data_IF_679288737995
#
_entry.id   IF_679288737995
#
_cell.length_a   1.000
_cell.length_b   1.000
_cell.length_c   1.000
_cell.angle_alpha   90.00
_cell.angle_beta   90.00
_cell.angle_gamma   90.00
#
_symmetry.space_group_name_H-M   'P 1'
#
loop_
_entity.id
_entity.type
_entity.pdbx_description
1 polymer ?
#
# COMPACT_ATOMS: atom_id res chain seq x y z
N UNK A 1 -21.75 -7.87 -43.14
CA UNK A 1 -21.76 -6.75 -41.96
C UNK A 1 -21.49 -6.89 -40.94
N UNK A 2 -20.63 -6.26 -40.22
CA UNK A 2 -20.38 -6.41 -38.88
C UNK A 2 -21.26 -6.33 -37.79
N UNK A 3 -22.05 -7.20 -36.49
CA UNK A 3 -22.60 -6.66 -35.91
C UNK A 3 -22.02 -5.53 -35.00
N UNK A 4 -22.73 -4.32 -34.60
CA UNK A 4 -22.44 -3.64 -33.62
C UNK A 4 -23.21 -4.03 -32.67
N UNK A 5 -21.89 -4.46 -31.53
CA UNK A 5 -21.90 -4.37 -30.05
C UNK A 5 -23.02 -3.50 -29.41
N UNK A 6 -23.64 -4.16 -28.58
CA UNK A 6 -24.78 -2.65 -28.09
C UNK A 6 -23.38 -1.85 -27.26
N UNK A 7 -23.77 -0.43 -27.22
CA UNK A 7 -23.17 0.62 -26.07
C UNK A 7 -23.24 0.41 -24.71
N UNK A 8 -22.65 -0.04 -24.06
CA UNK A 8 -22.32 -0.49 -21.94
C UNK A 8 -23.66 0.94 -22.05
N UNK A 9 -25.10 0.85 -21.80
CA UNK A 9 -25.65 1.51 -21.02
C UNK A 9 -24.64 1.79 -19.48
N UNK A 10 -24.26 3.17 -19.55
CA UNK A 10 -24.24 3.37 -18.24
C UNK A 10 -25.08 4.46 -17.57
N UNK A 11 -25.56 3.25 -16.17
CA UNK A 11 -26.45 3.57 -15.43
C UNK A 11 -26.50 5.56 -15.13
N UNK A 12 -27.66 5.30 -14.56
CA UNK A 12 -27.75 7.11 -14.03
C UNK A 12 -26.14 7.40 -13.54
N UNK A 13 -26.24 8.78 -13.32
CA UNK A 13 -25.14 9.34 -12.58
C UNK A 13 -25.61 9.22 -10.59
N UNK A 14 -24.40 9.21 -10.34
CA UNK A 14 -25.03 8.85 -8.51
C UNK A 14 -25.37 10.34 -8.31
N UNK A 15 -26.56 10.64 -7.56
CA UNK A 15 -26.56 11.92 -6.86
C UNK A 15 -25.59 12.27 -5.94
N UNK A 16 -25.42 13.10 -6.09
CA UNK A 16 -24.66 14.14 -4.79
C UNK A 16 -25.03 14.23 -3.26
N UNK A 17 -25.88 13.71 -3.42
CA UNK A 17 -26.96 13.75 -2.11
C UNK A 17 -26.73 12.46 -1.50
N UNK A 18 -26.57 11.03 -2.39
CA UNK A 18 -26.44 9.65 -1.85
C UNK A 18 -26.05 9.70 -0.60
N UNK A 19 -26.63 8.95 -0.10
CA UNK A 19 -25.67 8.16 1.37
C UNK A 19 -26.37 7.09 1.63
N UNK A 20 -25.29 5.99 2.23
CA UNK A 20 -25.88 4.68 2.46
C UNK A 20 -26.95 5.06 4.31
N UNK A 21 -27.93 4.07 3.69
CA UNK A 21 -28.91 3.93 4.94
C UNK A 21 -28.22 4.04 6.61
N UNK A 22 -28.64 4.36 7.64
CA UNK A 22 -27.90 4.67 8.90
C UNK A 22 -27.99 2.74 9.21
N UNK A 23 -26.99 2.13 9.64
CA UNK A 23 -26.59 0.83 10.34
C UNK A 23 -26.35 0.33 11.72
N UNK A 24 -27.90 0.58 12.32
CA UNK A 24 -27.71 0.27 13.41
C UNK A 24 -27.48 -1.26 14.28
N UNK A 25 -27.46 -2.22 13.46
CA UNK A 25 -27.02 -3.66 13.24
C UNK A 25 -25.20 -3.82 12.98
N UNK A 26 -24.59 -2.73 12.70
CA UNK A 26 -23.31 -2.80 12.11
C UNK A 26 -22.73 -2.69 13.59
N UNK A 27 -21.69 -3.84 14.42
CA UNK A 27 -20.86 -4.41 15.65
C UNK A 27 -19.67 -3.27 15.55
N UNK A 28 -19.46 -2.76 17.07
CA UNK A 28 -18.65 -1.98 17.02
C UNK A 28 -16.98 -3.06 16.41
N UNK A 29 -15.77 -2.30 15.93
CA UNK A 29 -14.80 -2.69 15.61
C UNK A 29 -14.45 -3.77 16.15
N UNK A 30 -14.28 -4.94 16.52
CA UNK A 30 -14.08 -6.16 17.13
C UNK A 30 -12.40 -6.21 17.61
N UNK A 31 -11.19 -5.84 16.98
CA UNK A 31 -9.74 -5.82 16.63
C UNK A 31 -9.42 -5.20 18.36
N UNK A 32 -9.20 -5.25 18.98
CA UNK A 32 -8.77 -4.73 19.87
C UNK A 32 -7.62 -6.13 20.86
N UNK A 33 -7.05 -5.52 21.73
CA UNK A 33 -6.77 -6.50 22.88
C UNK A 33 -6.99 -7.29 23.60
N UNK A 34 -6.65 -8.89 23.51
CA UNK A 34 -7.54 -10.12 23.96
C UNK A 34 -7.99 -10.53 23.14
N UNK A 35 -8.66 -10.10 21.57
CA UNK A 35 -9.22 -10.72 20.80
C UNK A 35 -8.50 -12.29 20.45
N UNK A 36 -9.04 -13.45 20.40
CA UNK A 36 -7.85 -14.65 19.92
C UNK A 36 -8.99 -15.03 18.53
N UNK A 37 -8.24 -15.33 17.74
CA UNK A 37 -8.79 -15.89 16.22
C UNK A 37 -8.36 -17.27 15.75
N UNK A 38 -9.20 -17.91 15.34
CA UNK A 38 -8.99 -18.84 14.60
C UNK A 38 -8.94 -18.97 13.41
N UNK A 39 -7.32 -18.82 12.77
CA UNK A 39 -6.88 -18.74 11.85
C UNK A 39 -6.42 -19.86 10.79
N UNK A 40 -6.54 -20.01 9.12
CA UNK A 40 -6.61 -20.80 8.29
C UNK A 40 -5.83 -20.02 7.21
N UNK A 41 -4.67 -21.10 6.82
CA UNK A 41 -3.98 -20.37 5.63
C UNK A 41 -5.11 -20.52 4.45
N UNK A 42 -4.76 -19.35 3.65
CA UNK A 42 -5.73 -19.11 3.06
C UNK A 42 -4.97 -18.90 1.43
N UNK A 43 -5.22 -19.16 -0.16
CA UNK A 43 -5.08 -18.81 -1.38
C UNK A 43 -5.53 -17.30 -2.08
N UNK A 44 -5.01 -15.96 -2.14
CA UNK A 44 -5.50 -15.02 -2.49
C UNK A 44 -6.40 -15.11 -3.71
N UNK A 45 -7.34 -13.95 -4.05
CA UNK A 45 -7.83 -14.35 -5.51
C UNK A 45 -6.89 -13.48 -6.24
N UNK A 46 -6.12 -13.58 -7.53
CA UNK A 46 -5.68 -12.88 -8.63
C UNK A 46 -6.01 -11.02 -8.17
N UNK A 47 -4.97 -10.69 -7.96
CA UNK A 47 -5.07 -9.38 -8.17
C UNK A 47 -5.78 -8.57 -9.29
N UNK A 48 -6.82 -7.41 -9.25
CA UNK A 48 -7.54 -7.06 -10.20
C UNK A 48 -7.81 -5.38 -9.43
N UNK A 49 -8.55 -4.42 -10.41
CA UNK A 49 -8.61 -2.61 -10.10
C UNK A 49 -7.74 -2.18 -11.27
N UNK A 50 -7.42 -1.04 -10.70
CA UNK A 50 -6.65 -0.07 -11.73
C UNK A 50 -5.65 -0.63 -12.50
N UNK A 51 -4.89 -1.04 -11.81
CA UNK A 51 -3.50 -1.63 -12.39
C UNK A 51 -3.78 -2.72 -13.47
N UNK A 52 -4.88 -3.45 -13.40
CA UNK A 52 -5.45 -5.20 -14.19
C UNK A 52 -6.34 -4.66 -15.19
N UNK A 53 -6.58 -5.48 -16.15
CA UNK A 53 -7.67 -5.72 -16.98
C UNK A 53 -9.33 -5.86 -16.77
N UNK A 54 -9.96 -5.08 -16.51
CA UNK A 54 -11.13 -4.66 -16.23
C UNK A 54 -12.30 -6.04 -16.16
N UNK A 55 -12.20 -6.87 -17.42
CA UNK A 55 -13.09 -7.91 -17.99
C UNK A 55 -12.53 -9.29 -16.88
N UNK A 56 -10.97 -9.12 -16.40
CA UNK A 56 -10.28 -9.95 -15.87
C UNK A 56 -10.88 -10.24 -14.47
N UNK A 57 -11.32 -8.56 -14.12
CA UNK A 57 -11.71 -8.81 -12.51
C UNK A 57 -12.39 -9.88 -11.79
N UNK A 58 -11.85 -10.74 -10.76
CA UNK A 58 -13.04 -11.57 -10.18
C UNK A 58 -14.17 -11.28 -9.27
N UNK A 59 -14.26 -9.75 -9.44
CA UNK A 59 -15.68 -9.24 -8.42
C UNK A 59 -15.87 -7.81 -9.14
N UNK A 60 -17.17 -7.84 -10.10
CA UNK A 60 -17.35 -6.92 -10.83
C UNK A 60 -17.85 -5.60 -9.67
N UNK A 61 -17.26 -4.42 -10.04
CA UNK A 61 -17.79 -3.16 -8.91
C UNK A 61 -19.05 -2.75 -9.37
N UNK A 62 -19.88 -3.08 -7.89
CA UNK A 62 -21.31 -2.79 -7.81
C UNK A 62 -21.60 -1.34 -8.26
N UNK A 63 -22.48 -1.03 -8.93
CA UNK A 63 -23.40 0.15 -8.91
C UNK A 63 -23.65 0.68 -8.03
N UNK A 64 -23.93 2.32 -7.86
CA UNK A 64 -24.37 2.96 -6.63
C UNK A 64 -26.37 2.59 -5.94
N UNK A 65 -26.48 2.18 -7.60
CA UNK A 65 -28.67 1.84 -7.23
C UNK A 65 -28.25 0.78 -6.89
N UNK A 66 -27.14 -0.57 -7.08
CA UNK A 66 -27.02 -1.96 -6.34
C UNK A 66 -27.56 -1.81 -4.77
N UNK A 67 -26.45 -0.79 -4.85
CA UNK A 67 -26.23 -0.42 -2.88
C UNK A 67 -27.29 0.46 -2.97
N UNK A 68 -28.21 1.07 -2.81
CA UNK A 68 -30.00 1.73 -2.69
C UNK A 68 -30.43 0.99 -1.72
N UNK A 69 -30.83 1.77 -0.42
CA UNK A 69 -31.57 1.17 0.57
C UNK A 69 -30.89 -0.11 1.18
N UNK A 70 -29.58 -0.66 0.65
CA UNK A 70 -28.77 -1.69 1.87
C UNK A 70 -27.90 -1.17 2.78
N UNK A 71 -28.10 -1.83 4.19
CA UNK A 71 -27.10 -0.72 4.90
C UNK A 71 -25.93 -1.91 4.88
N UNK A 72 -24.80 -1.43 4.87
CA UNK A 72 -23.20 -1.75 5.25
C UNK A 72 -23.34 -3.27 5.48
N UNK A 73 -23.98 -3.76 7.11
CA UNK A 73 -23.93 -4.64 7.57
C UNK A 73 -24.18 -5.86 6.19
N UNK A 74 -25.59 -5.66 5.60
CA UNK A 74 -26.64 -6.32 4.56
C UNK A 74 -25.53 -6.64 3.75
N UNK A 75 -25.40 -5.50 3.05
CA UNK A 75 -24.34 -5.93 1.98
C UNK A 75 -23.62 -6.50 1.92
N UNK A 76 -22.23 -6.72 3.29
CA UNK A 76 -21.11 -7.33 3.17
C UNK A 76 -21.81 -8.83 3.76
N UNK A 77 -23.04 -8.92 4.28
CA UNK A 77 -23.45 -10.71 4.63
C UNK A 77 -23.61 -11.37 2.90
N UNK A 78 -24.51 -10.42 2.13
CA UNK A 78 -24.77 -10.60 0.78
C UNK A 78 -23.52 -11.24 -0.45
N UNK A 79 -22.43 -10.60 0.58
CA UNK A 79 -21.64 -9.99 -0.86
C UNK A 79 -20.24 -10.35 0.26
N UNK A 80 -20.22 -11.94 0.51
CA UNK A 80 -19.13 -12.34 1.02
C UNK A 80 -17.56 -12.15 0.75
N UNK A 81 -16.07 -11.81 1.26
CA UNK A 81 -14.98 -12.27 0.07
C UNK A 81 -15.26 -13.18 -1.10
N UNK A 82 -14.36 -12.87 -2.09
CA UNK A 82 -14.14 -13.71 -3.16
C UNK A 82 -13.43 -15.12 -2.33
N UNK A 83 -14.28 -16.44 -3.04
CA UNK A 83 -14.12 -17.81 -2.54
C UNK A 83 -13.20 -17.87 -3.38
N UNK A 84 -11.97 -18.87 -2.92
CA UNK A 84 -11.02 -19.14 -3.71
C UNK A 84 -11.02 -20.68 -2.75
N UNK A 85 -10.23 -21.44 -3.35
CA UNK A 85 -9.82 -22.72 -2.97
C UNK A 85 -8.89 -22.85 -1.33
N UNK A 86 -9.84 -23.44 -0.63
CA UNK A 86 -8.51 -23.45 0.67
C UNK A 86 -7.14 -24.29 0.29
N UNK A 87 -6.26 -23.85 0.78
CA UNK A 87 -4.96 -24.66 0.64
C UNK A 87 -4.85 -26.27 1.54
N UNK A 88 -4.79 -26.68 0.35
CA UNK A 88 -4.45 -28.03 1.17
C UNK A 88 -3.77 -28.36 1.94
N UNK A 89 -4.22 -29.25 2.98
CA UNK A 89 -3.68 -29.30 4.36
C UNK A 89 -3.41 -28.16 5.42
N UNK A 90 -4.26 -26.93 5.51
CA UNK A 90 -3.79 -25.98 5.94
C UNK A 90 -4.92 -26.45 7.35
N UNK A 91 -3.69 -26.27 8.78
CA UNK A 91 -4.42 -26.21 9.86
C UNK A 91 -4.76 -25.31 10.47
N UNK A 92 -5.78 -25.12 11.48
CA UNK A 92 -5.81 -24.70 12.11
C UNK A 92 -4.88 -23.82 12.99
N UNK A 93 -4.33 -22.27 13.18
CA UNK A 93 -3.96 -21.48 14.11
C UNK A 93 -4.36 -20.85 15.08
N UNK A 94 -3.88 -20.51 16.02
CA UNK A 94 -4.82 -19.49 16.75
C UNK A 94 -3.92 -18.09 17.08
N UNK A 95 -4.60 -16.84 16.18
CA UNK A 95 -3.75 -15.55 16.74
C UNK A 95 -4.01 -14.50 17.42
N UNK A 96 -3.53 -14.44 18.25
CA UNK A 96 -3.75 -13.66 19.70
C UNK A 96 -3.17 -11.94 19.44
N UNK A 97 -4.44 -11.14 19.84
CA UNK A 97 -4.02 -9.93 19.64
C UNK A 97 -3.29 -9.10 20.54
N UNK A 98 -2.01 -8.67 20.38
CA UNK A 98 -1.37 -8.14 21.54
C UNK A 98 -2.18 -6.80 21.77
N UNK A 99 -1.52 -6.31 20.36
CA UNK A 99 -2.49 -4.52 20.83
C UNK A 99 -2.50 -3.67 19.22
N UNK A 100 -3.16 -3.05 19.30
CA UNK A 100 -3.86 -2.03 17.90
C UNK A 100 -2.50 -1.33 17.35
N UNK A 101 -2.03 -1.47 15.84
CA UNK A 101 -1.38 -0.80 15.57
C UNK A 101 -1.69 0.62 14.84
N UNK A 102 -3.05 0.07 13.83
CA UNK A 102 -3.64 0.77 13.26
C UNK A 102 -5.18 0.82 13.07
N UNK A 103 -6.45 0.94 13.64
CA UNK A 103 -7.31 0.45 13.74
C UNK A 103 -8.30 1.56 14.16
N UNK A 104 -9.44 2.10 12.69
CA UNK A 104 -10.43 2.47 13.03
C UNK A 104 -11.63 2.32 12.01
N UNK A 105 -13.01 2.89 12.70
CA UNK A 105 -13.80 2.63 11.30
C UNK A 105 -13.92 3.42 10.25
N UNK A 106 -13.77 3.24 9.14
CA UNK A 106 -13.57 3.88 7.91
C UNK A 106 -12.50 3.85 7.52
N UNK A 107 -11.65 3.36 8.11
CA UNK A 107 -9.83 3.51 7.64
C UNK A 107 -9.80 2.42 6.46
N UNK A 108 -10.21 1.24 6.13
CA UNK A 108 -9.58 0.81 5.27
C UNK A 108 -8.89 -0.85 5.95
N UNK A 109 -8.64 -1.18 5.96
CA UNK A 109 -7.92 -2.12 6.59
C UNK A 109 -7.33 -1.80 8.00
N UNK A 110 -7.37 -3.27 8.78
CA UNK A 110 -7.22 -3.11 10.41
C UNK A 110 -5.92 -3.42 10.56
N UNK A 111 -4.89 -2.76 11.35
CA UNK A 111 -3.40 -3.31 11.39
C UNK A 111 -3.59 -3.45 13.08
N UNK A 112 -2.83 -4.82 13.19
CA UNK A 112 -2.66 -5.34 14.73
C UNK A 112 -1.34 -6.01 14.97
N UNK A 113 -0.95 -5.93 15.78
CA UNK A 113 -0.03 -6.36 16.39
C UNK A 113 0.18 -7.71 17.26
N UNK A 114 0.29 -9.07 16.68
CA UNK A 114 -0.12 -10.50 17.17
C UNK A 114 0.67 -11.21 17.61
N UNK A 115 1.04 -12.05 18.10
CA UNK A 115 1.25 -12.97 18.26
C UNK A 115 0.69 -14.77 18.00
N UNK A 116 1.23 -15.96 17.27
CA UNK A 116 0.61 -17.55 16.85
C UNK A 116 1.27 -18.07 17.86
N UNK A 117 0.05 -19.04 18.57
CA UNK A 117 -0.30 -19.83 19.66
C UNK A 117 1.20 -21.00 19.30
N UNK A 118 1.10 -21.67 18.29
CA UNK A 118 2.54 -22.34 17.93
C UNK A 118 3.49 -21.26 17.61
N UNK A 119 3.89 -20.27 18.10
CA UNK A 119 5.58 -19.72 17.45
C UNK A 119 6.33 -19.79 18.94
N UNK A 120 7.24 -20.40 18.32
CA UNK A 120 8.62 -21.30 19.59
C UNK A 120 9.08 -20.21 20.04
N UNK A 121 9.19 -19.00 19.43
CA UNK A 121 10.27 -18.29 20.00
C UNK A 121 9.65 -16.62 20.33
N UNK A 122 8.49 -16.47 21.13
CA UNK A 122 7.36 -15.24 21.46
C UNK A 122 7.55 -14.08 19.78
N UNK A 123 7.84 -14.82 19.17
CA UNK A 123 7.77 -13.71 17.53
C UNK A 123 6.40 -13.51 17.82
N UNK A 124 6.51 -12.10 17.61
CA UNK A 124 5.45 -11.00 16.72
C UNK A 124 5.23 -10.76 15.31
N UNK A 125 4.17 -10.73 15.07
CA UNK A 125 3.72 -10.55 13.65
C UNK A 125 3.09 -9.07 13.42
N UNK A 126 2.57 -8.84 12.86
CA UNK A 126 1.30 -7.69 11.84
C UNK A 126 0.77 -8.60 11.61
N UNK A 127 -0.37 -8.50 11.53
CA UNK A 127 -1.70 -8.62 11.07
C UNK A 127 -2.48 -7.67 10.54
N UNK A 128 -2.57 -7.34 9.05
CA UNK A 128 -3.81 -6.28 8.38
C UNK A 128 -4.53 -7.52 7.77
N UNK A 129 -5.78 -6.87 8.42
CA UNK A 129 -7.34 -7.31 8.23
C UNK A 129 -7.93 -6.94 6.92
N UNK A 130 -8.69 -7.19 6.61
CA UNK A 130 -9.77 -7.04 5.25
C UNK A 130 -10.49 -7.29 5.39
N UNK A 131 -11.18 -6.21 6.14
CA UNK A 131 -12.69 -6.64 7.24
C UNK A 131 -13.61 -5.92 6.34
N UNK A 132 -14.80 -5.63 5.08
CA UNK A 132 -15.00 -4.96 4.63
C UNK A 132 -16.01 -4.43 5.14
N UNK A 133 -16.97 -4.29 6.46
CA UNK A 133 -17.14 -4.27 7.27
C UNK A 133 -17.29 -2.77 7.84
N UNK A 134 -15.37 -2.68 8.26
CA UNK A 134 -14.82 -1.23 8.56
C UNK A 134 -14.34 -0.55 7.44
N UNK A 135 -14.44 -0.90 6.19
CA UNK A 135 -14.09 -0.41 5.18
C UNK A 135 -15.06 1.05 4.93
N UNK A 136 -14.51 2.37 4.64
CA UNK A 136 -15.33 3.80 4.57
C UNK A 136 -15.93 3.76 2.99
N UNK A 137 -17.26 3.83 3.08
CA UNK A 137 -17.99 4.53 1.81
C UNK A 137 -17.53 6.11 1.41
N UNK A 138 -16.59 6.36 1.01
CA UNK A 138 -16.04 7.34 0.34
C UNK A 138 -16.00 7.49 -0.88
N UNK A 139 -17.17 8.63 -1.25
CA UNK A 139 -17.16 9.41 -2.88
C UNK A 139 -16.44 9.63 -3.86
N UNK A 140 -15.84 7.78 -4.36
CA UNK A 140 -15.87 7.66 -5.99
C UNK A 140 -16.07 6.10 -6.07
N UNK A 141 -15.59 5.35 -5.46
CA UNK A 141 -16.22 3.90 -5.30
C UNK A 141 -16.72 3.39 -4.22
N UNK A 142 -17.54 2.87 -4.23
CA UNK A 142 -18.76 2.63 -3.48
C UNK A 142 -19.04 1.14 -2.72
N UNK A 143 -18.14 0.55 -3.46
CA UNK A 143 -18.68 -1.41 -3.32
C UNK A 143 -17.27 -1.57 -1.79
N UNK A 144 -17.28 -1.49 -0.92
CA UNK A 144 -16.28 -1.96 0.15
C UNK A 144 -15.80 -3.21 0.19
N UNK A 145 -16.78 -4.52 -0.92
CA UNK A 145 -17.03 -5.86 -0.61
C UNK A 145 -15.57 -5.80 -1.55
N UNK A 146 -15.99 -5.17 -2.82
CA UNK A 146 -14.63 -4.84 -3.98
C UNK A 146 -13.36 -4.39 -3.28
N UNK A 147 -13.71 -3.19 -2.56
CA UNK A 147 -12.49 -2.56 -2.07
C UNK A 147 -11.78 -3.85 -1.13
N UNK A 148 -11.91 -4.02 -0.44
CA UNK A 148 -11.24 -4.88 0.39
C UNK A 148 -10.83 -6.20 -0.25
N UNK A 149 -11.57 -7.15 -1.33
CA UNK A 149 -10.96 -7.90 -2.07
C UNK A 149 -9.57 -7.49 -2.68
N UNK A 150 -10.11 -6.45 -3.38
CA UNK A 150 -9.27 -5.73 -4.32
C UNK A 150 -7.74 -5.55 -3.85
N UNK A 151 -7.37 -4.82 -2.17
CA UNK A 151 -6.40 -4.07 -1.63
C UNK A 151 -6.16 -5.38 -0.37
N UNK A 152 -6.72 -6.44 -0.84
CA UNK A 152 -6.46 -8.13 0.06
C UNK A 152 -5.36 -9.02 -1.50
N UNK A 153 -6.30 -8.36 -2.43
CA UNK A 153 -5.40 -9.19 -3.53
C UNK A 153 -4.28 -8.97 -4.33
N UNK A 154 -3.96 -7.46 -4.47
CA UNK A 154 -3.16 -6.82 -5.05
C UNK A 154 -1.89 -6.83 -3.97
N UNK A 155 -2.33 -6.84 -2.76
CA UNK A 155 -1.38 -6.66 -1.37
C UNK A 155 -0.64 -7.77 -1.40
N UNK A 156 -1.60 -8.87 -1.25
CA UNK A 156 -1.27 -10.68 -1.31
C UNK A 156 -0.07 -10.70 -2.66
N UNK A 157 -0.83 -10.50 -3.83
CA UNK A 157 0.44 -10.75 -4.84
C UNK A 157 1.43 -10.33 -5.21
N UNK A 158 1.81 -8.68 -4.50
CA UNK A 158 2.81 -7.78 -4.36
C UNK A 158 3.91 -8.78 -3.32
N UNK A 159 3.16 -9.33 -2.23
CA UNK A 159 4.66 -10.08 -1.39
C UNK A 159 4.88 -11.35 -1.80
N UNK A 160 3.90 -11.57 -2.80
CA UNK A 160 4.32 -13.30 -2.95
C UNK A 160 5.30 -13.00 -4.15
N UNK A 161 5.23 -12.23 -5.33
CA UNK A 161 6.06 -11.62 -5.80
C UNK A 161 7.44 -11.52 -5.74
N UNK A 162 7.67 -10.42 -4.31
CA UNK A 162 8.84 -10.42 -3.72
C UNK A 162 9.88 -11.03 -2.55
N UNK A 163 8.61 -11.84 -1.94
CA UNK A 163 9.37 -13.52 -1.60
C UNK A 163 9.66 -14.14 -2.31
N UNK A 164 9.01 -14.19 -3.71
CA UNK A 164 9.35 -15.33 -4.83
C UNK A 164 11.09 -14.98 -5.13
N UNK A 165 10.96 -13.59 -5.23
CA UNK A 165 12.56 -12.84 -5.42
C UNK A 165 13.68 -12.82 -4.52
N UNK A 166 13.51 -14.00 -3.29
CA UNK A 166 13.78 -13.86 -2.30
C UNK A 166 14.17 -12.21 -1.49
N UNK A 167 13.57 -10.98 -2.02
CA UNK A 167 14.02 -9.57 -1.15
C UNK A 167 12.98 -9.28 -0.37
N UNK A 168 11.78 -10.26 0.52
CA UNK A 168 11.00 -9.85 1.70
C UNK A 168 12.05 -9.98 2.73
N UNK A 169 11.91 -9.34 3.45
CA UNK A 169 12.88 -8.78 5.36
C UNK A 169 14.15 -7.82 4.68
N UNK A 170 14.18 -7.88 3.20
CA UNK A 170 15.58 -6.32 3.09
C UNK A 170 14.72 -5.46 2.22
N UNK A 171 13.96 -5.35 1.79
CA UNK A 171 13.02 -3.93 0.87
C UNK A 171 11.82 -4.14 1.44
N UNK A 172 11.19 -5.18 1.72
CA UNK A 172 9.65 -4.77 2.77
C UNK A 172 9.95 -5.90 4.23
N UNK A 173 8.93 -5.70 4.60
CA UNK A 173 8.79 -6.81 5.51
C UNK A 173 8.60 -8.13 5.34
N UNK A 174 8.79 -9.19 6.13
CA UNK A 174 9.12 -10.86 5.28
C UNK A 174 7.46 -10.86 5.62
N UNK A 175 6.80 -11.80 4.28
CA UNK A 175 5.44 -11.97 4.48
C UNK A 175 5.23 -13.76 4.96
N UNK A 176 4.43 -13.72 5.48
CA UNK A 176 4.20 -15.08 6.62
C UNK A 176 2.55 -15.30 5.72
N UNK A 177 2.79 -14.78 4.79
CA UNK A 177 1.43 -15.78 3.90
C UNK A 177 0.19 -14.80 4.46
N UNK A 178 -1.04 -15.38 3.27
CA UNK A 178 -2.45 -14.98 3.41
C UNK A 178 -3.00 -16.27 4.33
N UNK A 179 -3.97 -15.78 5.18
CA UNK A 179 -5.05 -15.83 5.90
C UNK A 179 -6.59 -16.11 6.28
N UNK A 180 -7.49 -16.44 6.48
CA UNK A 180 -8.67 -16.57 6.77
C UNK A 180 -9.40 -16.97 7.93
N UNK A 181 -9.99 -16.09 8.81
CA UNK A 181 -11.04 -16.37 9.69
C UNK A 181 -12.29 -16.24 9.48
N UNK A 182 -13.38 -16.69 10.23
CA UNK A 182 -14.93 -16.26 10.55
C UNK A 182 -15.28 -15.37 11.61
N UNK A 183 -15.54 -14.25 11.66
CA UNK A 183 -16.07 -13.51 12.19
C UNK A 183 -17.67 -13.48 12.48
N UNK A 184 -17.84 -13.50 13.90
CA UNK A 184 -18.87 -14.14 14.44
C UNK A 184 -19.56 -12.75 14.82
N UNK A 185 -20.88 -12.13 14.39
CA UNK A 185 -21.70 -10.89 14.86
C UNK A 185 -22.16 -10.95 16.15
N UNK A 186 -21.78 -9.75 16.81
CA UNK A 186 -22.15 -10.08 18.66
C UNK A 186 -23.99 -10.51 18.45
N UNK A 187 -24.51 -9.50 17.85
CA UNK A 187 -26.38 -9.83 18.24
C UNK A 187 -26.84 -11.53 17.46
N UNK A 188 -25.87 -11.91 16.56
CA UNK A 188 -26.36 -13.31 15.84
C UNK A 188 -24.82 -14.01 15.71
N UNK A 189 -24.81 -15.16 16.72
CA UNK A 189 -23.26 -15.66 16.74
C UNK A 189 -23.41 -16.73 15.70
N UNK A 190 -24.61 -17.50 15.32
CA UNK A 190 -24.84 -18.08 14.34
C UNK A 190 -24.22 -17.69 13.07
N UNK A 191 -24.60 -16.22 13.07
CA UNK A 191 -24.09 -15.32 11.68
C UNK A 191 -22.71 -15.27 11.94
N UNK A 192 -22.11 -15.87 10.71
CA UNK A 192 -20.40 -15.72 10.91
C UNK A 192 -20.04 -15.11 9.53
N UNK A 193 -19.25 -14.38 9.49
CA UNK A 193 -18.63 -14.06 7.80
C UNK A 193 -17.41 -14.21 7.84
N UNK A 194 -16.67 -14.45 6.49
CA UNK A 194 -15.41 -14.90 6.59
C UNK A 194 -14.73 -13.34 6.55
N UNK A 195 -13.19 -13.62 6.64
CA UNK A 195 -12.32 -12.72 6.95
C UNK A 195 -10.98 -12.46 6.33
N UNK A 196 -10.55 -11.67 5.33
CA UNK A 196 -9.14 -12.45 4.46
C UNK A 196 -8.46 -11.21 5.64
N UNK A 197 -7.15 -11.95 5.95
CA UNK A 197 -5.80 -11.21 6.38
C UNK A 197 -4.33 -10.88 5.34
N UNK A 198 -3.71 -10.65 5.43
CA UNK A 198 -1.83 -11.15 5.84
C UNK A 198 -1.17 -11.10 7.34
N UNK A 199 -0.12 -12.16 7.04
CA UNK A 199 0.75 -12.03 7.90
C UNK A 199 1.97 -11.42 7.60
N UNK A 200 2.72 -10.17 8.21
CA UNK A 200 3.99 -9.68 7.93
C UNK A 200 4.75 -10.09 9.42
N UNK A 201 5.97 -9.66 8.95
CA UNK A 201 6.92 -9.49 10.37
C UNK A 201 6.27 -7.80 10.73
N UNK A 202 6.47 -8.05 12.35
CA UNK A 202 7.01 -6.77 13.20
C UNK A 202 8.30 -6.81 13.17
N UNK A 203 8.50 -5.11 13.08
CA UNK A 203 9.90 -5.00 12.44
C UNK A 203 10.01 -3.91 13.91
N UNK A 204 10.71 -4.19 14.85
CA UNK A 204 11.10 -3.36 16.25
C UNK A 204 12.29 -2.42 15.71
N UNK A 205 11.66 -0.91 16.40
CA UNK A 205 12.80 -0.23 16.42
C UNK A 205 12.15 0.95 15.15
N UNK A 206 11.10 0.59 14.30
CA UNK A 206 10.90 1.34 13.15
C UNK A 206 9.93 2.55 13.43
N UNK A 207 9.90 3.57 12.07
CA UNK A 207 8.96 4.37 12.50
C UNK A 207 8.78 4.90 11.22
N UNK A 208 7.46 5.45 10.76
CA UNK A 208 6.97 6.12 9.31
C UNK A 208 7.86 7.24 8.48
N UNK A 209 8.14 7.87 7.77
CA UNK A 209 8.29 8.94 7.44
C UNK A 209 7.18 9.91 7.95
N UNK A 210 5.83 9.33 7.79
CA UNK A 210 5.06 10.71 7.61
C UNK A 210 4.91 10.76 9.52
N UNK A 211 4.74 9.56 9.92
CA UNK A 211 4.64 9.72 12.11
C UNK A 211 5.98 10.55 12.42
N UNK A 212 7.15 10.61 11.73
CA UNK A 212 8.29 11.69 12.23
C UNK A 212 7.61 13.31 11.89
N UNK A 213 7.35 13.38 10.72
CA UNK A 213 6.53 14.55 10.02
C UNK A 213 5.76 15.24 11.04
N UNK A 214 4.50 14.17 11.47
CA UNK A 214 3.34 14.63 12.33
C UNK A 214 4.33 14.65 13.42
N UNK A 215 5.13 14.51 14.48
CA UNK A 215 5.60 14.59 15.47
C UNK A 215 6.53 16.03 15.88
N UNK A 216 6.63 16.15 14.29
CA UNK A 216 7.78 17.65 13.78
C UNK A 216 9.11 17.42 14.13
N UNK A 217 9.33 15.76 14.51
CA UNK A 217 10.98 15.76 14.48
C UNK A 217 11.76 15.77 13.47
N UNK A 218 11.17 15.40 12.64
CA UNK A 218 11.79 15.77 10.59
C UNK A 218 12.52 17.16 10.42
N UNK A 219 12.12 18.34 11.41
CA UNK A 219 12.75 19.61 11.82
C UNK A 219 13.80 19.76 12.28
N UNK A 220 13.97 18.46 13.06
CA UNK A 220 15.26 17.90 13.57
C UNK A 220 16.95 17.45 13.03
N UNK A 221 15.83 17.14 11.74
CA UNK A 221 16.75 15.79 11.03
C UNK A 221 17.18 17.21 9.69
N UNK A 222 19.04 16.94 10.01
CA UNK A 222 19.36 18.03 9.09
C UNK A 222 18.71 17.44 7.68
N UNK A 223 18.78 19.07 7.06
CA UNK A 223 18.41 19.14 5.24
C UNK A 223 18.83 18.03 4.70
N UNK A 224 19.77 17.76 4.88
CA UNK A 224 20.83 16.45 3.75
C UNK A 224 20.55 15.16 4.56
N UNK A 225 20.32 14.77 5.68
CA UNK A 225 19.83 13.71 5.99
C UNK A 225 18.73 13.41 5.45
N UNK A 226 17.64 14.28 5.27
CA UNK A 226 16.48 14.06 4.81
C UNK A 226 16.81 13.48 3.26
N UNK A 227 17.15 14.34 2.60
CA UNK A 227 17.90 14.10 1.15
C UNK A 227 18.38 12.60 1.32
N UNK A 228 19.01 12.09 2.11
CA UNK A 228 19.88 10.74 1.65
C UNK A 228 19.12 9.88 2.18
N UNK A 229 17.59 10.06 3.09
CA UNK A 229 16.83 9.06 3.26
C UNK A 229 15.52 9.10 1.91
N UNK A 230 15.93 10.28 1.52
CA UNK A 230 14.81 9.96 0.80
C UNK A 230 15.55 9.15 -0.67
N UNK A 231 16.41 9.47 -0.64
CA UNK A 231 17.51 8.67 -2.18
C UNK A 231 17.57 7.18 -1.55
N UNK A 232 17.34 7.07 -0.55
CA UNK A 232 17.52 5.75 -0.08
C UNK A 232 16.09 4.76 -0.78
N UNK A 233 15.19 5.68 0.03
CA UNK A 233 13.80 5.24 -0.34
C UNK A 233 13.27 4.82 -1.54
N UNK A 234 13.84 5.92 -2.91
CA UNK A 234 13.93 6.03 -4.25
C UNK A 234 14.60 4.70 -4.86
N UNK A 235 15.71 4.26 -3.83
CA UNK A 235 16.42 3.47 -4.55
C UNK A 235 16.03 1.95 -3.88
N UNK A 236 14.96 1.57 -2.96
CA UNK A 236 14.36 0.70 -2.51
C UNK A 236 12.97 0.64 -3.76
N UNK A 237 12.26 1.38 -4.35
CA UNK A 237 11.21 1.76 -4.60
C UNK A 237 11.71 1.31 -6.28
N UNK A 238 12.70 1.62 -6.59
CA UNK A 238 13.70 1.26 -8.34
C UNK A 238 14.09 -0.35 -7.79
N UNK A 239 14.65 -0.97 -7.00
CA UNK A 239 14.85 -1.91 -7.05
C UNK A 239 13.09 -2.98 -6.79
N UNK A 240 12.38 -2.69 -6.27
CA UNK A 240 11.00 -3.30 -5.86
C UNK A 240 10.56 -3.34 -7.52
N UNK A 241 10.44 -2.23 -8.29
CA UNK A 241 9.85 -2.62 -9.66
C UNK A 241 11.00 -3.27 -10.92
N UNK A 242 12.09 -3.57 -10.11
CA UNK A 242 12.98 -4.50 -10.85
C UNK A 242 12.58 -5.90 -11.26
N UNK A 243 12.59 -5.97 -9.54
CA UNK A 243 11.71 -7.47 -9.09
C UNK A 243 10.32 -7.49 -9.34
N UNK A 244 9.67 -6.74 -10.06
CA UNK A 244 8.41 -7.04 -10.98
C UNK A 244 7.08 -6.25 -10.33
N UNK A 245 7.19 -5.59 -8.91
CA UNK A 245 6.00 -4.85 -8.69
C UNK A 245 6.49 -3.56 -8.32
N UNK A 246 5.67 -3.04 -8.83
CA UNK A 246 5.16 -1.53 -8.64
C UNK A 246 4.64 -0.83 -7.39
N UNK A 247 4.50 -0.27 -6.79
CA UNK A 247 3.91 0.09 -5.98
C UNK A 247 2.85 1.17 -6.21
N UNK A 248 2.96 2.11 -6.62
CA UNK A 248 1.67 2.82 -7.26
C UNK A 248 1.42 3.60 -6.26
N UNK A 249 2.09 3.50 -4.76
CA UNK A 249 1.19 4.54 -3.70
C UNK A 249 2.96 4.93 -2.88
N UNK A 250 4.05 5.21 -3.94
CA UNK A 250 5.17 6.10 -2.91
C UNK A 250 5.46 7.06 -2.28
N UNK A 251 4.73 7.28 -0.65
CA UNK A 251 4.43 8.29 0.05
C UNK A 251 5.08 8.22 1.59
N UNK A 252 5.55 8.93 1.67
CA UNK A 252 6.13 8.72 3.82
C UNK A 252 5.23 8.14 4.61
N UNK A 253 3.98 7.98 4.55
CA UNK A 253 3.48 6.96 5.24
C UNK A 253 3.27 5.47 5.06
N UNK A 254 4.29 5.02 3.75
CA UNK A 254 4.49 3.85 3.20
C UNK A 254 5.79 3.34 3.20
N UNK A 255 6.74 4.61 3.76
CA UNK A 255 8.32 4.44 4.01
C UNK A 255 8.57 3.89 5.48
N UNK A 256 9.22 2.99 5.54
CA UNK A 256 9.67 2.81 6.80
C UNK A 256 10.99 2.83 7.50
N UNK A 257 10.96 3.44 8.35
CA UNK A 257 12.75 3.57 8.77
C UNK A 257 13.32 2.48 10.16
N UNK A 258 14.41 1.83 9.95
CA UNK A 258 14.85 0.87 10.78
C UNK A 258 15.77 1.09 11.16
N UNK A 259 16.06 1.64 12.44
CA UNK A 259 16.90 0.91 13.93
C UNK A 259 17.19 2.28 14.63
N UNK A 260 17.92 2.54 15.39
CA UNK A 260 18.33 3.69 16.52
C UNK A 260 18.71 4.80 15.72
N UNK A 261 18.31 5.95 16.75
CA UNK A 261 19.20 7.15 16.27
C UNK A 261 18.82 7.89 14.84
N UNK A 262 17.78 7.47 14.28
CA UNK A 262 17.17 7.91 13.03
C UNK A 262 17.16 9.16 12.49
N UNK A 263 17.65 10.15 13.63
CA UNK A 263 17.97 11.50 13.45
C UNK A 263 19.56 11.87 12.99
N UNK A 264 20.17 11.07 13.25
CA UNK A 264 21.70 11.31 13.03
C UNK A 264 22.52 10.30 12.28
N UNK A 265 21.73 8.73 11.88
CA UNK A 265 22.43 8.13 11.68
C UNK A 265 21.38 7.38 10.50
N UNK A 266 22.08 6.43 9.20
CA UNK A 266 21.27 6.24 8.10
C UNK A 266 20.05 4.88 8.76
N UNK A 267 19.33 5.22 8.68
CA UNK A 267 18.79 4.12 8.88
C UNK A 267 18.11 2.42 7.72
N UNK A 268 17.77 1.83 8.11
CA UNK A 268 17.23 0.69 7.03
C UNK A 268 16.31 1.28 6.80
N UNK A 269 16.01 1.12 5.45
CA UNK A 269 14.43 2.30 4.41
C UNK A 269 13.73 0.47 4.43
N UNK A 270 12.55 0.54 4.22
CA UNK A 270 11.48 -0.56 3.68
C UNK A 270 10.47 -0.40 3.20
N UNK A 271 9.89 -0.53 2.37
CA UNK A 271 8.44 -0.12 1.68
C UNK A 271 7.66 -1.26 1.79
N UNK A 272 5.95 -0.95 2.11
CA UNK A 272 4.96 -1.53 2.95
C UNK A 272 3.58 -1.00 2.17
N UNK A 273 2.40 -1.49 2.39
CA UNK A 273 1.63 -1.37 1.64
C UNK A 273 1.34 -1.18 0.42
N UNK A 274 1.37 -2.70 -0.36
CA UNK A 274 1.46 -2.80 -1.78
C UNK A 274 -0.61 -2.62 -2.05
N UNK A 275 -1.59 -2.47 -1.47
CA UNK A 275 -2.90 -2.36 -1.78
C UNK A 275 -3.38 -1.68 -3.07
N UNK A 276 -2.42 -0.91 -3.57
CA UNK A 276 -2.80 -0.25 -4.66
C UNK A 276 -1.62 -1.03 -5.98
N UNK A 277 -0.59 -1.82 -5.51
CA UNK A 277 0.16 -1.93 -6.78
C UNK A 277 -0.05 -2.81 -7.47
N UNK A 278 1.08 -3.16 -8.59
CA UNK A 278 0.67 -4.10 -9.87
C UNK A 278 2.05 -4.93 -9.84
N UNK A 279 1.57 -5.73 -9.70
CA UNK A 279 2.79 -7.07 -10.34
C UNK A 279 2.68 -7.20 -11.66
N UNK A 280 3.75 -7.40 -12.35
CA UNK A 280 3.90 -7.20 -13.64
C UNK A 280 4.15 -8.90 -14.48
N UNK A 281 4.42 -10.05 -13.35
CA UNK A 281 3.78 -11.21 -13.67
C UNK A 281 3.01 -11.58 -13.94
N UNK A 282 1.74 -11.25 -13.34
CA UNK A 282 -0.33 -11.31 -13.77
C UNK A 282 0.04 -10.84 -15.23
N UNK A 283 -1.03 -12.00 -15.83
CA UNK A 283 -1.53 -11.93 -17.00
C UNK A 283 -2.27 -10.72 -17.13
N UNK A 284 -2.88 -9.94 -16.16
CA UNK A 284 -3.95 -9.16 -16.56
C UNK A 284 -3.30 -7.75 -16.08
N UNK A 285 -2.49 -7.87 -16.06
CA UNK A 285 -1.47 -6.43 -15.45
C UNK A 285 -1.29 -5.81 -16.32
N UNK A 286 -1.52 -4.57 -16.83
CA UNK A 286 -1.91 -3.36 -17.59
C UNK A 286 -0.19 -2.63 -18.15
N UNK A 287 0.29 -2.98 -16.92
CA UNK A 287 1.92 -2.21 -16.62
C UNK A 287 2.38 -3.06 -17.22
N UNK A 288 3.67 -3.04 -18.11
CA UNK A 288 4.65 -4.02 -18.61
C UNK A 288 5.90 -3.47 -17.43
N UNK A 289 6.58 -4.57 -17.35
CA UNK A 289 7.75 -4.40 -16.55
C UNK A 289 9.05 -4.17 -18.39
N UNK A 290 10.21 -3.17 -17.32
CA UNK A 290 10.81 -2.74 -18.17
C UNK A 290 12.11 -3.81 -18.30
N UNK A 291 12.47 -4.26 -19.21
CA UNK A 291 13.64 -5.69 -20.16
C UNK A 291 14.91 -4.91 -19.90
N UNK A 292 15.00 -4.57 -18.46
CA UNK A 292 16.54 -3.71 -17.84
C UNK A 292 17.24 -5.25 -17.45
N UNK A 293 18.79 -4.87 -17.20
CA UNK A 293 19.63 -6.32 -16.69
C UNK A 293 19.69 -5.60 -15.10
N UNK A 294 19.28 -4.01 -14.92
CA UNK A 294 19.36 -3.84 -13.70
C UNK A 294 18.39 -3.03 -13.23
N UNK A 295 17.86 -2.79 -11.99
CA UNK A 295 16.80 -1.56 -11.80
C UNK A 295 17.66 -0.17 -12.18
N UNK A 296 15.85 0.40 -13.06
CA UNK A 296 16.15 1.72 -13.54
C UNK A 296 16.53 2.84 -12.45
N UNK A 297 17.51 3.93 -12.82
CA UNK A 297 18.25 4.52 -12.10
C UNK A 297 16.80 5.40 -11.21
N UNK A 298 16.81 5.67 -10.05
CA UNK A 298 15.94 6.65 -9.30
C UNK A 298 15.90 8.45 -10.25
N UNK A 299 17.37 8.79 -10.64
CA UNK A 299 16.98 10.06 -11.35
C UNK A 299 16.07 9.49 -12.01
N UNK A 300 16.11 8.67 -13.09
CA UNK A 300 14.92 8.37 -14.27
C UNK A 300 13.49 8.70 -13.82
N UNK A 301 13.21 7.91 -12.43
CA UNK A 301 12.05 6.94 -12.55
C UNK A 301 11.41 8.83 -11.87
N UNK A 302 11.93 9.51 -11.32
CA UNK A 302 11.80 11.07 -10.42
C UNK A 302 11.98 11.86 -11.29
N UNK A 303 12.93 12.42 -12.63
CA UNK A 303 12.88 12.92 -13.30
C UNK A 303 12.08 14.38 -13.29
N UNK A 304 10.64 13.43 -13.31
CA UNK A 304 9.14 14.47 -13.87
C UNK A 304 9.57 15.65 -13.33
N UNK A 305 9.28 15.95 -11.46
CA UNK A 305 9.26 16.27 -10.34
C UNK A 305 9.58 16.01 -9.06
N UNK A 306 9.50 16.41 -7.91
CA UNK A 306 9.83 15.84 -6.75
C UNK A 306 8.29 15.12 -6.32
N UNK A 307 8.57 14.12 -5.85
CA UNK A 307 6.94 13.63 -5.34
C UNK A 307 6.46 14.21 -4.28
N UNK A 308 5.03 15.16 -4.97
CA UNK A 308 4.46 15.85 -4.44
C UNK A 308 4.09 15.34 -2.56
N UNK A 309 4.28 13.75 -2.69
CA UNK A 309 3.60 13.56 -1.05
C UNK A 309 5.41 13.61 -0.37
N UNK A 310 5.98 14.33 -0.79
CA UNK A 310 7.18 13.97 0.21
C UNK A 310 7.24 15.31 0.58
N UNK A 311 6.83 16.25 0.03
CA UNK A 311 6.68 18.23 -0.22
C UNK A 311 7.48 18.47 1.78
N UNK A 312 6.61 18.23 2.21
CA UNK A 312 6.99 18.18 4.08
C UNK A 312 8.57 18.03 4.26
N UNK A 313 8.76 16.73 3.85
CA UNK A 313 10.03 15.79 3.95
C UNK A 313 11.24 16.32 3.18
N UNK A 314 11.04 16.88 2.16
CA UNK A 314 12.12 17.45 0.95
C UNK A 314 12.29 18.70 1.04
N UNK A 315 13.58 19.11 1.73
CA UNK A 315 13.81 20.65 1.66
C UNK A 315 13.30 21.67 0.45
N UNK A 316 13.02 23.32 1.04
CA UNK A 316 12.37 23.51 0.27
C UNK A 316 12.94 23.82 -0.89
N UNK A 317 14.89 24.24 -0.92
CA UNK A 317 15.61 24.43 -2.20
C UNK A 317 15.23 23.36 -2.98
N UNK A 318 15.14 22.22 -2.59
CA UNK A 318 14.93 20.85 -3.79
C UNK A 318 13.48 20.79 -4.01
N UNK A 319 12.23 21.22 -3.48
CA UNK A 319 11.28 20.77 -3.80
C UNK A 319 10.45 21.94 -4.93
N UNK A 320 11.30 23.31 -4.60
CA UNK A 320 10.38 24.68 -5.33
C UNK A 320 11.10 24.76 -6.18
N UNK A 321 12.53 24.38 -6.62
CA UNK A 321 13.46 24.51 -7.64
C UNK A 321 14.17 23.63 -8.24
N UNK A 322 12.71 23.42 -9.28
CA UNK A 322 13.16 22.24 -10.56
C UNK A 322 14.73 21.78 -10.70
N UNK A 323 15.56 22.71 -11.33
CA UNK A 323 16.99 22.83 -11.64
C UNK A 323 17.69 22.32 -10.21
N UNK A 324 17.67 22.32 -9.02
CA UNK A 324 18.12 22.02 -7.67
C UNK A 324 17.66 20.51 -7.65
N UNK A 325 16.30 20.31 -8.10
CA UNK A 325 16.17 18.79 -7.77
C UNK A 325 17.11 18.24 -8.52
N UNK A 326 16.59 18.29 -9.82
CA UNK A 326 17.56 17.68 -10.94
C UNK A 326 19.00 17.46 -10.68
N UNK A 327 19.87 18.32 -10.24
CA UNK A 327 21.10 18.50 -9.64
C UNK A 327 21.44 17.60 -8.94
N UNK A 328 20.23 17.26 -7.80
CA UNK A 328 20.59 16.82 -6.89
C UNK A 328 20.23 14.93 -6.89
N UNK A 329 19.38 14.96 -7.68
CA UNK A 329 19.59 13.60 -8.70
C UNK A 329 20.97 12.97 -9.57
N UNK A 330 20.96 13.67 -10.08
CA UNK A 330 22.17 13.20 -10.70
C UNK A 330 23.57 13.37 -9.52
N UNK A 331 23.59 14.49 -8.86
CA UNK A 331 24.67 13.98 -8.01
C UNK A 331 24.82 12.83 -6.91
N UNK A 332 23.63 12.09 -7.00
CA UNK A 332 23.10 10.78 -6.11
C UNK A 332 23.64 9.61 -7.33
N UNK A 333 23.04 9.66 -8.65
CA UNK A 333 22.88 8.69 -9.74
C UNK A 333 23.34 8.63 -11.28
N UNK A 334 24.27 9.62 -11.21
CA UNK A 334 24.53 9.73 -12.79
C UNK A 334 25.91 8.95 -12.69
N UNK A 335 26.23 8.73 -12.13
CA UNK A 335 27.78 7.81 -12.43
C UNK A 335 27.58 6.23 -11.73
N UNK A 336 26.44 5.98 -11.40
CA UNK A 336 26.30 4.75 -10.59
C UNK A 336 26.40 3.90 -11.73
N UNK A 337 26.98 2.66 -11.29
CA UNK A 337 27.21 1.60 -11.99
C UNK A 337 26.05 0.65 -11.73
N UNK A 338 25.54 0.76 -10.29
CA UNK A 338 24.06 -0.23 -9.83
C UNK A 338 23.11 -0.10 -10.81
N UNK A 339 22.39 0.92 -11.46
CA UNK A 339 21.34 1.16 -12.24
C UNK A 339 21.40 1.15 -13.41
N UNK A 340 20.11 1.04 -14.24
CA UNK A 340 20.41 0.94 -15.85
C UNK A 340 19.77 2.46 -16.33
N UNK A 341 19.96 2.44 -17.25
CA UNK A 341 19.78 4.22 -18.00
C UNK A 341 18.00 4.04 -18.27
N UNK A 342 17.03 5.44 -18.71
CA UNK A 342 15.99 5.44 -18.96
C UNK A 342 15.56 4.37 -19.71
N UNK A 343 14.20 3.78 -19.57
CA UNK A 343 13.56 2.59 -20.70
C UNK A 343 13.48 4.29 -21.28
N UNK A 344 13.02 3.42 -22.64
CA UNK A 344 12.39 4.07 -23.84
C UNK A 344 11.41 5.09 -24.01
N UNK A 345 10.27 4.36 -22.91
CA UNK A 345 9.06 5.12 -22.60
C UNK A 345 9.20 6.20 -21.83
N UNK A 346 10.02 7.01 -20.86
CA UNK A 346 10.71 7.52 -20.25
C UNK A 346 11.10 8.76 -20.83
N UNK A 347 11.75 8.36 -22.22
CA UNK A 347 13.01 8.67 -22.97
C UNK A 347 12.08 9.60 -23.98
N UNK A 348 10.73 9.49 -24.26
CA UNK A 348 9.57 10.04 -24.73
C UNK A 348 8.88 11.12 -24.11
N UNK A 349 8.98 11.01 -22.81
CA UNK A 349 8.49 12.13 -21.64
C UNK A 349 9.47 12.99 -21.21
N UNK A 350 10.59 12.86 -21.22
CA UNK A 350 11.51 13.98 -20.59
C UNK A 350 12.42 14.00 -20.99
N UNK A 351 13.20 15.05 -21.31
CA UNK A 351 14.27 15.82 -21.80
C UNK A 351 15.36 15.37 -20.72
N UNK A 352 16.23 14.71 -20.75
CA UNK A 352 17.36 14.26 -19.76
C UNK A 352 18.92 15.26 -19.68
N UNK A 353 18.59 16.20 -20.58
CA UNK A 353 19.80 16.85 -20.66
C UNK A 353 19.14 18.24 -20.38
N UNK A 354 18.38 18.73 -19.76
CA UNK A 354 17.56 19.72 -19.55
C UNK A 354 17.94 20.28 -18.45
N UNK A 355 18.59 21.59 -18.50
CA UNK A 355 19.52 22.58 -16.90
C UNK A 355 19.05 21.89 -15.97
N UNK A 356 20.30 21.98 -15.02
CA UNK A 356 20.30 21.52 -13.46
C UNK A 356 21.33 22.73 -12.80
N UNK A 357 21.25 22.74 -12.21
CA UNK A 357 21.87 23.33 -10.52
C UNK A 357 22.17 22.35 -9.47
N UNK A 358 23.82 22.42 -8.90
CA UNK A 358 23.82 22.00 -7.68
C UNK A 358 23.79 22.96 -6.71
N UNK A 359 23.04 22.44 -5.54
CA UNK A 359 22.90 23.44 -4.05
C UNK A 359 22.94 22.64 -3.05
N UNK A 360 23.61 23.03 -2.31
CA UNK A 360 23.12 22.34 -0.73
C UNK A 360 22.23 22.48 -0.31
N UNK A 361 21.35 21.37 0.26
CA UNK A 361 19.93 21.86 1.31
C UNK A 361 20.39 22.86 2.11
N UNK A 362 19.22 23.28 2.52
CA UNK A 362 19.15 24.53 3.36
C UNK A 362 18.00 23.95 4.22
N UNK A 363 18.38 25.16 5.55
CA UNK A 363 17.24 24.49 6.63
C UNK A 363 16.18 26.07 5.99
N UNK A 364 14.84 25.33 6.12
CA UNK A 364 13.40 26.03 5.71
C UNK A 364 13.40 26.63 6.79
N UNK A 365 13.45 28.09 6.21
CA UNK A 365 13.10 29.37 6.99
C UNK A 365 11.75 28.90 7.62
N UNK A 366 11.51 29.17 8.79
CA UNK A 366 10.43 29.25 9.14
C UNK A 366 9.77 30.29 8.07
N UNK A 367 8.53 29.52 7.89
CA UNK A 367 7.24 30.76 7.09
C UNK A 367 6.85 31.43 7.81
N UNK A 368 6.56 31.51 9.37
CA UNK A 368 6.09 31.85 10.08
C UNK A 368 6.66 33.29 10.60
N UNK A 369 6.42 34.26 10.25
CA UNK A 369 6.39 35.37 10.10
C UNK A 369 6.63 37.07 8.77
N UNK A 370 5.56 36.77 8.40
CA UNK A 370 5.32 37.81 7.62
C UNK A 370 3.69 37.88 7.79
N UNK A 371 3.08 38.77 8.64
CA UNK A 371 1.56 38.95 8.73
C UNK A 371 1.40 40.19 7.40
#
# INVERSE_FOLDING_TARGET
MPLLRPKSQRGPPRPLSWRLPPDPLKPELPYCRGLSLAIRAHIPPPPFGFAYVKDAAPRPLAHWTDLDGMTQSEWCFQHPPINTPSQPGATVRYLHVLDEVACCDGRGAQVLRCSLSDSHDDRVYVAKIYDPLYYAYVESIDDVTWKADRDYGCEAAAYEELKKADVDGMLVPKYYGSWTFNMAHPARPQATRPVRMILMEWIPNSVTMQHLQEQGISARISPQHRLDILAKAMEVFSEMEFYGVKHEDFAPRNVLLVGPEIESRMPGVMLFDFNMSAVYSRPTCKRRRDESKLPISPQYLFWGESPTEFYEWTPNSHRSRRPIFLGWLKSCWENSMAFDGPPESLKDLHDFDEPFEFAPPSEDKDLSRTN
#
